data_IF_466724385536
#
_entry.id   IF_466724385536
#
_cell.length_a   1.000
_cell.length_b   1.000
_cell.length_c   1.000
_cell.angle_alpha   90.00
_cell.angle_beta   90.00
_cell.angle_gamma   90.00
#
_symmetry.space_group_name_H-M   'P 1'
#
loop_
_entity.id
_entity.type
_entity.pdbx_description
1 polymer ?
#
# COMPACT_ATOMS: atom_id res chain seq x y z
N UNK A 1 25.16 -4.91 0.49
CA UNK A 1 24.12 -5.16 -0.37
C UNK A 1 23.18 -5.05 0.07
N UNK A 2 22.27 -4.57 -0.62
CA UNK A 2 20.86 -3.97 -0.64
C UNK A 2 20.02 -4.94 -1.72
N UNK A 3 18.97 -5.66 -1.39
CA UNK A 3 17.89 -6.66 -2.26
C UNK A 3 16.65 -6.05 -2.04
N UNK A 4 15.83 -6.18 -2.79
CA UNK A 4 14.01 -6.05 -2.64
C UNK A 4 13.75 -7.46 -2.79
N UNK A 5 13.00 -8.82 -2.43
CA UNK A 5 12.07 -9.67 -2.39
C UNK A 5 11.44 -9.49 -3.34
N UNK A 6 11.62 -10.44 -4.76
CA UNK A 6 10.61 -10.06 -5.84
C UNK A 6 9.65 -10.93 -5.63
N UNK A 7 8.30 -10.28 -5.95
CA UNK A 7 7.05 -10.71 -5.63
C UNK A 7 6.42 -10.67 -3.81
N UNK A 8 7.18 -9.80 -3.44
CA UNK A 8 7.05 -9.07 -2.32
C UNK A 8 6.21 -7.57 -2.16
N UNK A 9 5.56 -7.49 -1.42
CA UNK A 9 4.85 -6.25 -1.24
C UNK A 9 5.15 -5.60 -0.15
N UNK A 10 5.61 -4.65 -0.26
CA UNK A 10 5.68 -3.07 0.92
C UNK A 10 4.52 -2.50 1.41
N UNK A 11 4.04 -2.59 2.61
CA UNK A 11 3.16 -1.95 3.41
C UNK A 11 4.45 -0.30 3.74
N UNK A 12 3.71 0.59 2.61
CA UNK A 12 4.36 1.94 2.69
C UNK A 12 4.13 2.62 3.57
N UNK A 13 2.73 2.07 4.01
CA UNK A 13 1.85 3.19 5.43
C UNK A 13 0.97 2.62 5.60
N UNK A 14 1.00 2.18 6.54
CA UNK A 14 -0.46 2.11 8.03
C UNK A 14 -1.59 2.73 8.04
N UNK A 15 -2.83 1.80 7.34
CA UNK A 15 -3.99 2.60 7.92
C UNK A 15 -5.13 1.40 8.14
N UNK A 16 -6.70 2.22 8.72
CA UNK A 16 -7.29 1.11 9.59
C UNK A 16 -8.72 1.53 8.15
N UNK A 17 -8.92 2.35 7.43
CA UNK A 17 -10.15 2.91 7.16
C UNK A 17 -10.31 2.26 5.18
N UNK A 18 -9.08 2.26 4.78
CA UNK A 18 -9.18 1.63 3.05
C UNK A 18 -7.70 1.43 2.99
N UNK A 19 -7.65 0.43 2.02
CA UNK A 19 -6.06 -0.27 1.50
C UNK A 19 -6.16 0.11 0.20
N UNK A 20 -5.32 1.19 -0.68
CA UNK A 20 -4.79 1.44 -1.73
C UNK A 20 -3.53 0.89 -2.06
N UNK A 21 -3.66 0.11 -2.90
CA UNK A 21 -2.35 -0.65 -3.96
C UNK A 21 -2.18 0.23 -4.86
N UNK A 22 -0.76 1.29 -4.56
CA UNK A 22 -0.49 1.64 -5.61
C UNK A 22 0.95 1.15 -6.24
N UNK A 23 1.81 1.61 -7.03
CA UNK A 23 2.49 1.12 -7.97
C UNK A 23 3.51 2.04 -8.77
N UNK A 24 4.90 2.36 -8.69
CA UNK A 24 5.90 3.12 -9.45
C UNK A 24 5.03 4.80 -8.59
N UNK A 25 5.17 5.83 -9.58
CA UNK A 25 5.12 6.95 -9.39
C UNK A 25 3.86 7.43 -8.47
N UNK A 26 2.50 6.38 -8.68
CA UNK A 26 0.96 6.10 -7.78
C UNK A 26 1.94 6.10 -6.78
N UNK A 27 2.29 5.39 -6.17
CA UNK A 27 2.75 5.50 -4.55
C UNK A 27 3.00 6.79 -4.43
N UNK A 28 4.04 7.81 -4.42
CA UNK A 28 4.27 8.53 -4.24
C UNK A 28 2.63 9.78 -4.35
N UNK A 29 2.17 9.70 -5.49
CA UNK A 29 0.82 10.33 -5.69
C UNK A 29 -0.41 9.95 -4.42
N UNK A 30 0.14 8.69 -4.07
CA UNK A 30 -1.17 8.32 -3.26
C UNK A 30 -0.56 8.67 -1.83
N UNK A 31 0.74 9.01 -1.84
CA UNK A 31 1.40 9.36 -0.31
C UNK A 31 0.73 11.00 0.55
N UNK A 32 0.42 11.57 -1.00
CA UNK A 32 0.35 13.37 -1.38
C UNK A 32 -1.26 13.36 -0.54
N UNK A 33 -2.18 12.07 -1.19
CA UNK A 33 -3.34 11.97 -1.21
C UNK A 33 -3.71 11.49 0.63
N UNK A 34 -2.91 10.71 1.04
CA UNK A 34 -3.34 10.04 2.51
C UNK A 34 -2.52 11.27 3.14
N UNK A 35 -2.13 12.07 3.18
CA UNK A 35 -1.87 13.69 3.68
C UNK A 35 -3.15 14.61 3.95
N UNK A 36 -4.10 14.54 2.66
CA UNK A 36 -5.45 15.25 2.76
C UNK A 36 -6.09 14.50 2.78
N UNK A 37 -6.01 13.28 3.37
CA UNK A 37 -7.35 12.33 4.00
C UNK A 37 -7.07 11.88 5.30
N UNK A 38 -5.68 12.38 5.64
CA UNK A 38 -5.85 12.32 6.99
C UNK A 38 -6.30 13.32 8.45
N UNK A 39 -6.37 14.51 7.29
CA UNK A 39 -6.71 15.72 7.82
C UNK A 39 -8.59 15.60 7.78
N UNK A 40 -9.11 14.94 6.98
CA UNK A 40 -10.72 14.60 7.16
C UNK A 40 -10.65 13.33 8.20
N UNK A 41 -10.11 12.92 8.48
CA UNK A 41 -10.20 11.31 9.71
C UNK A 41 -9.90 10.66 8.77
N UNK A 42 -9.66 10.55 7.64
CA UNK A 42 -9.39 8.99 7.27
C UNK A 42 -8.33 8.38 6.78
N UNK A 43 -7.58 7.58 7.97
CA UNK A 43 -6.74 6.96 7.75
C UNK A 43 -6.44 5.52 6.34
N UNK A 44 -5.33 5.78 5.14
CA UNK A 44 -5.39 4.93 4.16
C UNK A 44 -4.05 3.86 4.78
N UNK A 45 -4.09 2.79 4.21
CA UNK A 45 -3.54 1.58 4.19
C UNK A 45 -3.00 2.16 3.04
N UNK A 46 -1.14 2.12 2.59
CA UNK A 46 -0.83 2.22 1.42
C UNK A 46 -0.29 1.56 0.89
N UNK A 47 -0.07 0.10 -0.31
CA UNK A 47 0.61 -1.09 -0.33
C UNK A 47 1.42 -0.73 -1.54
N UNK A 48 2.44 -0.58 -1.89
CA UNK A 48 3.31 -0.98 -2.96
C UNK A 48 3.72 -2.46 -3.25
N UNK A 49 3.28 -2.93 -4.57
CA UNK A 49 3.31 -4.44 -4.40
C UNK A 49 4.60 -4.37 -5.07
N UNK A 50 5.65 -3.74 -5.65
CA UNK A 50 7.17 -4.11 -5.76
C UNK A 50 6.77 -4.98 -7.71
N UNK A 51 5.69 -5.87 -6.96
CA UNK A 51 6.37 -6.75 -8.43
C UNK A 51 4.41 -6.89 -8.93
N UNK A 52 4.40 -6.90 -10.23
CA UNK A 52 3.10 -7.11 -10.54
C UNK A 52 2.67 -8.48 -10.89
N UNK A 53 3.68 -9.29 -11.51
CA UNK A 53 3.30 -10.91 -11.48
C UNK A 53 4.81 -11.65 -11.30
N UNK A 54 4.79 -12.52 -9.91
CA UNK A 54 3.25 -12.95 -9.57
C UNK A 54 3.21 -11.96 -8.58
N UNK A 55 2.07 -11.57 -8.28
CA UNK A 55 1.45 -10.41 -7.62
C UNK A 55 1.38 -11.45 -6.11
N UNK A 56 1.81 -10.35 -4.94
CA UNK A 56 1.64 -10.76 -3.92
C UNK A 56 -0.14 -10.52 -3.62
N UNK A 57 -0.60 -11.78 -3.54
CA UNK A 57 -2.03 -11.49 -3.01
C UNK A 57 -2.22 -11.44 -1.59
N UNK A 58 -1.32 -12.51 -0.81
CA UNK A 58 -1.45 -12.59 0.23
C UNK A 58 -1.01 -11.00 1.31
N UNK A 59 -0.47 -10.08 1.36
CA UNK A 59 -0.14 -9.19 1.44
C UNK A 59 -1.85 -8.61 1.38
N UNK A 60 -1.74 -7.61 0.28
CA UNK A 60 -2.80 -7.37 0.00
C UNK A 60 -4.32 -7.28 0.37
N UNK A 61 -4.58 -9.25 0.32
CA UNK A 61 -5.54 -9.72 1.27
C UNK A 61 -5.27 -9.72 2.83
N UNK A 62 -4.55 -9.38 3.28
CA UNK A 62 -4.35 -9.28 4.52
C UNK A 62 -4.76 -8.04 5.04
N UNK A 63 -4.19 -6.53 4.09
CA UNK A 63 -4.46 -5.69 4.61
C UNK A 63 -6.03 -5.37 3.94
N UNK A 64 -6.73 -5.73 3.09
CA UNK A 64 -8.23 -5.96 3.00
C UNK A 64 -8.74 -6.14 4.27
N UNK A 65 -8.68 -7.55 4.35
CA UNK A 65 -9.11 -7.99 5.70
C UNK A 65 -9.16 -7.21 7.14
N UNK A 66 -8.14 -6.03 7.19
CA UNK A 66 -8.01 -5.15 8.49
C UNK A 66 -8.62 -3.88 7.75
N UNK A 67 -9.02 -3.22 6.39
CA UNK A 67 -9.46 -2.41 6.34
C UNK A 67 -10.65 -2.21 6.30
N UNK A 68 -11.26 -3.44 5.10
CA UNK A 68 -12.63 -3.90 5.05
C UNK A 68 -12.74 -4.16 3.50
#
# INVERSE_FOLDING_TARGET
DYEIEFGKAAVVREGRDVTVVALALMVHHTLKACEILEKEGISVELIDPRTVAPLDVETILQSVSKTG
#
